data_IF_281547909739
#
_entry.id   IF_281547909739
#
_cell.length_a   1.000
_cell.length_b   1.000
_cell.length_c   1.000
_cell.angle_alpha   90.00
_cell.angle_beta   90.00
_cell.angle_gamma   90.00
#
_symmetry.space_group_name_H-M   'P 1'
#
loop_
_entity.id
_entity.type
_entity.pdbx_description
1 polymer ?
#
# COMPACT_ATOMS: atom_id res chain seq x y z
N UNK A 1 27.66 -48.79 15.66
CA UNK A 1 28.11 -47.56 15.06
C UNK A 1 27.84 -47.57 13.53
N UNK A 2 26.98 -46.43 13.84
CA UNK A 2 27.33 -45.49 13.04
C UNK A 2 27.21 -45.51 11.47
N UNK A 3 26.59 -45.30 11.02
CA UNK A 3 26.71 -44.33 9.76
C UNK A 3 25.82 -43.42 9.60
N UNK A 4 25.39 -41.89 9.34
CA UNK A 4 24.28 -41.12 8.54
C UNK A 4 24.55 -41.02 7.11
N UNK A 5 23.31 -40.50 6.58
CA UNK A 5 23.90 -40.50 5.18
C UNK A 5 24.21 -38.12 5.22
N UNK A 6 25.21 -38.42 4.43
CA UNK A 6 25.92 -37.32 4.72
C UNK A 6 25.53 -36.14 3.50
N UNK A 7 24.48 -35.24 3.96
CA UNK A 7 23.88 -34.46 3.03
C UNK A 7 24.96 -33.00 2.87
N UNK A 8 25.67 -33.19 1.53
CA UNK A 8 26.59 -31.83 1.21
C UNK A 8 25.96 -30.14 1.23
N UNK A 9 26.54 -30.02 2.01
CA UNK A 9 26.47 -28.35 2.41
C UNK A 9 25.25 -27.76 1.80
N UNK A 10 24.48 -26.58 1.48
CA UNK A 10 23.40 -25.98 1.06
C UNK A 10 24.80 -24.76 0.95
N UNK A 11 25.21 -24.71 -0.25
CA UNK A 11 25.86 -23.35 -0.39
C UNK A 11 24.77 -22.08 -0.19
N UNK A 12 25.07 -21.10 0.74
CA UNK A 12 24.16 -20.14 0.74
C UNK A 12 24.96 -19.48 -0.37
N UNK A 13 24.32 -19.35 -1.28
CA UNK A 13 24.41 -18.18 -2.46
C UNK A 13 23.87 -16.85 -1.98
N UNK A 14 24.20 -15.92 -1.68
CA UNK A 14 23.72 -15.21 -1.89
C UNK A 14 23.04 -14.20 -3.04
N UNK A 15 21.84 -14.30 -2.75
CA UNK A 15 21.32 -14.10 -3.77
C UNK A 15 20.94 -12.55 -3.87
N UNK A 16 22.13 -11.90 -4.74
CA UNK A 16 22.68 -10.36 -5.24
C UNK A 16 20.89 -10.52 -5.85
N UNK A 17 20.43 -9.56 -5.60
CA UNK A 17 18.69 -9.14 -5.94
C UNK A 17 19.00 -8.39 -7.05
N UNK A 18 18.75 -8.84 -8.49
CA UNK A 18 19.45 -8.37 -9.81
C UNK A 18 19.19 -6.80 -9.71
N UNK A 19 19.98 -6.46 -10.25
CA UNK A 19 19.81 -4.95 -10.98
C UNK A 19 18.04 -4.85 -12.04
N UNK A 20 17.17 -5.30 -11.20
CA UNK A 20 16.12 -5.14 -12.53
C UNK A 20 15.03 -3.60 -11.47
N UNK A 21 15.22 -2.69 -12.83
CA UNK A 21 14.37 -1.64 -12.71
C UNK A 21 13.27 -1.69 -12.29
N UNK A 22 13.66 -1.67 -11.02
CA UNK A 22 12.00 -1.72 -9.78
C UNK A 22 11.77 -0.13 -9.43
N UNK A 23 10.99 0.43 -10.57
CA UNK A 23 10.42 1.68 -10.12
C UNK A 23 9.62 1.45 -9.10
N UNK A 24 10.20 1.90 -6.87
CA UNK A 24 9.96 1.70 -6.36
C UNK A 24 8.56 1.76 -5.72
N UNK A 25 7.49 0.81 -6.34
CA UNK A 25 6.46 0.89 -6.10
C UNK A 25 6.08 0.21 -4.56
N UNK A 26 6.33 2.12 -3.49
CA UNK A 26 5.86 2.21 -2.53
C UNK A 26 4.35 1.93 -1.82
N UNK A 27 3.98 1.46 -1.14
CA UNK A 27 2.49 1.40 -0.22
C UNK A 27 2.61 2.18 1.22
N UNK A 28 1.46 3.39 1.15
CA UNK A 28 0.95 4.17 2.47
C UNK A 28 -0.30 3.51 2.76
N UNK A 29 -0.18 3.54 4.21
CA UNK A 29 -1.34 3.10 4.87
C UNK A 29 -1.81 4.47 6.30
N UNK A 30 -2.83 4.89 5.72
CA UNK A 30 -3.39 6.19 6.14
C UNK A 30 -5.00 5.43 7.03
N UNK A 31 -5.36 6.24 8.18
CA UNK A 31 -6.17 6.25 8.92
C UNK A 31 -7.18 7.57 9.12
N UNK A 32 -8.17 7.35 8.37
CA UNK A 32 -8.99 8.57 8.23
C UNK A 32 -10.20 8.47 9.01
N UNK A 33 -10.69 9.54 10.14
CA UNK A 33 -12.24 9.02 10.32
C UNK A 33 -12.97 9.47 9.53
N UNK A 34 -14.45 8.62 9.80
CA UNK A 34 -15.55 8.65 9.54
C UNK A 34 -16.28 9.74 8.88
N UNK A 35 -15.98 10.61 9.68
CA UNK A 35 -16.62 12.36 9.65
C UNK A 35 -16.03 12.76 8.20
N UNK A 36 -14.14 12.21 7.86
CA UNK A 36 -13.66 13.07 7.00
C UNK A 36 -13.82 12.27 5.55
N UNK A 37 -13.92 10.83 5.88
CA UNK A 37 -14.44 9.90 4.39
C UNK A 37 -14.88 9.92 4.27
N UNK A 38 -15.45 10.11 4.52
CA UNK A 38 -17.25 10.64 3.45
C UNK A 38 -17.18 12.32 2.66
N UNK A 39 -16.64 13.21 3.06
CA UNK A 39 -15.65 14.17 2.37
C UNK A 39 -15.08 14.11 1.05
N UNK A 40 -14.30 12.87 1.34
CA UNK A 40 -12.65 12.72 0.43
C UNK A 40 -13.59 11.43 -0.53
N UNK A 41 -14.49 10.34 -0.58
CA UNK A 41 -15.30 9.62 -1.21
C UNK A 41 -16.32 10.07 -1.76
N UNK A 42 -16.36 11.30 -1.12
CA UNK A 42 -17.86 12.35 -1.95
C UNK A 42 -18.85 11.49 -2.39
N UNK A 43 -20.23 12.26 -2.96
CA UNK A 43 -21.06 11.62 -3.63
C UNK A 43 -21.07 10.69 -4.58
N UNK A 44 -21.25 9.78 -4.41
CA UNK A 44 -21.53 8.19 -5.23
C UNK A 44 -19.60 7.79 -4.96
N UNK A 45 -19.14 8.16 -4.50
CA UNK A 45 -17.40 7.97 -4.34
C UNK A 45 -16.66 8.68 -5.62
N UNK A 46 -17.34 9.68 -6.28
CA UNK A 46 -17.03 10.55 -7.46
C UNK A 46 -15.45 10.89 -6.78
N UNK A 47 -15.34 11.62 -5.46
CA UNK A 47 -13.80 12.20 -5.15
C UNK A 47 -13.20 11.55 -5.28
N UNK A 48 -13.51 10.13 -4.60
CA UNK A 48 -12.21 9.34 -4.14
C UNK A 48 -11.37 8.62 -5.82
N UNK A 49 -12.65 8.19 -6.76
CA UNK A 49 -12.30 8.17 -8.01
C UNK A 49 -11.30 9.06 -8.98
N UNK A 50 -12.49 10.18 -8.45
CA UNK A 50 -11.23 11.60 -9.45
C UNK A 50 -9.24 11.45 -8.66
N UNK A 51 -9.48 11.29 -7.27
CA UNK A 51 -8.57 10.95 -6.71
C UNK A 51 -7.20 9.73 -7.30
N UNK A 52 -8.14 8.69 -7.25
CA UNK A 52 -7.19 8.11 -8.05
C UNK A 52 -6.74 8.20 -9.48
N UNK A 53 -7.60 8.21 -9.78
CA UNK A 53 -7.15 9.03 -11.90
C UNK A 53 -6.56 10.26 -12.00
N UNK A 54 -6.24 11.13 -11.03
CA UNK A 54 -5.70 12.52 -10.76
C UNK A 54 -4.14 11.89 -10.37
N UNK A 55 -4.08 11.07 -9.63
CA UNK A 55 -2.56 10.23 -8.33
C UNK A 55 -2.42 8.98 -9.57
N UNK A 56 -2.92 8.72 -10.03
CA UNK A 56 -2.12 7.27 -10.94
C UNK A 56 -2.11 6.07 -9.39
N UNK A 57 -2.42 6.01 -8.23
CA UNK A 57 -1.71 5.47 -7.33
C UNK A 57 -3.47 4.48 -6.86
N UNK A 58 -2.86 3.09 -6.41
CA UNK A 58 -3.99 2.04 -5.95
C UNK A 58 -4.26 2.53 -4.95
N UNK A 59 -5.52 2.92 -4.75
CA UNK A 59 -6.62 3.28 -3.74
C UNK A 59 -6.86 2.34 -2.88
N UNK A 60 -6.67 1.73 -1.70
CA UNK A 60 -7.68 0.76 -1.09
C UNK A 60 -8.09 0.81 -0.01
N UNK A 61 -9.15 1.02 0.49
CA UNK A 61 -10.15 1.75 1.62
C UNK A 61 -10.24 -0.01 2.19
N UNK A 62 -9.72 -0.16 3.79
CA UNK A 62 -10.24 -1.36 4.15
C UNK A 62 -11.69 -0.33 5.25
N UNK A 63 -12.36 -1.86 5.06
CA UNK A 63 -13.31 -1.74 5.95
C UNK A 63 -13.41 -0.82 7.06
N UNK A 64 -13.98 -0.38 8.30
CA UNK A 64 -13.53 0.26 9.47
C UNK A 64 -13.55 -1.27 10.37
N UNK A 65 -12.41 -1.35 11.43
CA UNK A 65 -12.64 -2.31 12.65
C UNK A 65 -13.86 -1.85 13.20
N UNK A 66 -14.34 -2.72 13.72
CA UNK A 66 -16.21 -2.79 14.53
C UNK A 66 -15.53 -1.96 15.54
N UNK A 67 -16.00 -1.00 16.06
CA UNK A 67 -15.87 0.05 16.99
C UNK A 67 -15.37 1.73 16.82
N UNK A 68 -14.07 1.51 15.75
CA UNK A 68 -13.69 3.00 15.88
C UNK A 68 -14.44 3.72 14.74
N UNK A 69 -14.72 4.66 14.55
CA UNK A 69 -15.44 5.80 13.75
C UNK A 69 -14.19 6.09 12.81
N UNK A 70 -13.23 5.41 12.28
CA UNK A 70 -12.13 5.49 11.47
C UNK A 70 -11.93 4.19 10.65
N UNK A 71 -11.57 5.01 9.28
CA UNK A 71 -11.30 3.47 7.97
C UNK A 71 -9.63 3.65 7.69
N UNK A 72 -9.25 2.49 7.32
CA UNK A 72 -8.10 2.45 6.97
C UNK A 72 -7.87 2.27 5.23
N UNK A 73 -6.58 3.34 4.77
CA UNK A 73 -7.07 4.02 3.35
C UNK A 73 -5.33 3.34 3.29
N UNK A 74 -4.83 1.88 2.09
CA UNK A 74 -3.72 1.81 2.06
C UNK A 74 -3.29 2.70 0.35
N UNK A 75 -2.23 3.26 -0.11
CA UNK A 75 -2.42 3.52 -1.27
C UNK A 75 -0.65 3.06 -1.58
N UNK A 76 -1.11 2.27 -2.99
CA UNK A 76 -0.40 1.93 -3.71
C UNK A 76 0.27 2.15 -4.96
N UNK A 77 1.66 2.54 -5.30
CA UNK A 77 1.99 2.60 -6.59
C UNK A 77 3.44 3.75 -6.25
N UNK A 78 4.00 4.45 -6.96
CA UNK A 78 4.98 5.46 -7.53
C UNK A 78 4.84 6.13 -5.88
N UNK A 79 6.25 6.69 -5.32
CA UNK A 79 6.35 8.04 -4.39
C UNK A 79 5.68 8.89 -5.26
N UNK A 80 5.84 9.40 -5.56
CA UNK A 80 5.35 10.50 -6.50
C UNK A 80 3.90 10.55 -6.44
N UNK A 81 2.96 9.08 -7.05
CA UNK A 81 1.63 9.19 -6.83
C UNK A 81 1.24 8.80 -5.93
N UNK A 82 1.69 8.43 -4.79
CA UNK A 82 1.26 7.76 -3.39
C UNK A 82 1.13 9.80 -2.67
N UNK A 83 2.39 10.92 -2.78
CA UNK A 83 2.27 11.98 -2.25
C UNK A 83 1.23 12.60 -3.20
N UNK A 84 1.07 12.58 -4.28
CA UNK A 84 -0.04 12.97 -4.67
C UNK A 84 -1.67 12.35 -4.13
N UNK A 85 -1.49 11.73 -3.80
CA UNK A 85 -3.08 10.35 -3.57
C UNK A 85 -2.70 11.45 -1.97
N UNK A 86 -2.14 10.86 -1.47
CA UNK A 86 -2.15 11.55 -0.18
C UNK A 86 -2.46 13.12 0.25
N UNK A 87 -1.89 14.02 -0.70
CA UNK A 87 -2.15 15.20 -0.95
C UNK A 87 -3.87 15.62 -0.82
N UNK A 88 -3.90 14.66 -1.82
CA UNK A 88 -5.72 14.96 -2.28
C UNK A 88 -6.44 14.31 -1.20
N UNK A 89 -5.95 13.35 -0.44
CA UNK A 89 -6.64 13.19 0.70
C UNK A 89 -7.11 13.78 1.60
N UNK A 90 -5.93 14.11 1.96
CA UNK A 90 -5.40 15.18 3.13
C UNK A 90 -6.38 16.70 2.55
N UNK A 91 -6.83 17.14 1.47
CA UNK A 91 -6.46 18.24 1.03
C UNK A 91 -8.46 18.27 1.10
N UNK A 92 -8.50 18.44 1.83
CA UNK A 92 -10.32 18.92 2.63
C UNK A 92 -10.83 19.86 1.56
#
# INVERSE_FOLDING_TARGET
MQHSPFTPLGQTTPGFPGLDATSPTSSHELTIPNDLIGCIIGRQGSKINEIRQMSGAQIKIANASEGNGERQVTITGSPANISLAQYLINAR
#
